data_IF_806391697645
#
_entry.id   IF_806391697645
#
_cell.length_a   1.000
_cell.length_b   1.000
_cell.length_c   1.000
_cell.angle_alpha   90.00
_cell.angle_beta   90.00
_cell.angle_gamma   90.00
#
_symmetry.space_group_name_H-M   'P 1'
#
loop_
_entity.id
_entity.type
_entity.pdbx_description
1 polymer ?
#
# COMPACT_ATOMS: atom_id res chain seq x y z
N UNK A 1 -22.28 -36.32 -0.89
CA UNK A 1 -22.53 -35.50 -0.47
C UNK A 1 -23.02 -35.36 1.52
N UNK A 2 -23.41 -36.38 1.47
CA UNK A 2 -23.86 -35.81 3.14
C UNK A 2 -22.49 -36.38 4.01
N UNK A 3 -21.41 -37.08 3.71
CA UNK A 3 -20.44 -37.28 4.56
C UNK A 3 -19.47 -35.68 4.00
N UNK A 4 -19.63 -35.31 3.41
CA UNK A 4 -18.68 -34.05 3.18
C UNK A 4 -19.60 -32.58 3.88
N UNK A 5 -20.68 -32.71 4.53
CA UNK A 5 -21.21 -31.61 5.08
C UNK A 5 -21.00 -32.16 6.68
N UNK A 6 -20.92 -33.38 6.99
CA UNK A 6 -20.82 -33.82 8.14
C UNK A 6 -19.17 -33.49 8.37
N UNK A 7 -18.32 -33.37 7.42
CA UNK A 7 -17.38 -33.24 7.96
C UNK A 7 -16.70 -31.56 7.92
N UNK A 8 -17.18 -31.01 7.01
CA UNK A 8 -17.76 -29.59 7.30
C UNK A 8 -17.94 -28.65 8.33
N UNK A 9 -19.01 -29.57 9.22
CA UNK A 9 -19.79 -28.65 9.76
C UNK A 9 -19.02 -29.26 11.18
N UNK A 10 -18.02 -30.75 11.71
CA UNK A 10 -17.74 -30.81 12.84
C UNK A 10 -16.65 -29.66 12.88
N UNK A 11 -15.65 -29.98 11.66
CA UNK A 11 -14.31 -29.43 11.45
C UNK A 11 -14.60 -27.40 11.77
N UNK A 12 -15.85 -26.81 11.32
CA UNK A 12 -16.58 -25.53 11.48
C UNK A 12 -16.67 -25.52 12.95
N UNK A 13 -17.63 -26.39 13.57
CA UNK A 13 -18.13 -26.23 14.99
C UNK A 13 -16.93 -26.19 16.06
N UNK A 14 -15.75 -27.11 15.70
CA UNK A 14 -14.55 -27.66 16.43
C UNK A 14 -13.64 -26.49 16.58
N UNK A 15 -13.13 -25.82 15.28
CA UNK A 15 -12.67 -24.17 16.04
C UNK A 15 -13.37 -23.08 15.99
N UNK A 16 -14.86 -23.42 16.25
CA UNK A 16 -15.43 -22.32 16.25
C UNK A 16 -15.18 -22.54 18.11
N UNK A 17 -14.88 -22.88 18.51
CA UNK A 17 -14.81 -23.67 20.43
C UNK A 17 -13.03 -23.15 20.45
N UNK A 18 -12.50 -23.16 19.71
CA UNK A 18 -10.91 -22.94 19.99
C UNK A 18 -10.98 -21.26 20.38
N UNK A 19 -10.97 -20.36 21.05
CA UNK A 19 -10.76 -19.34 21.27
C UNK A 19 -9.57 -18.68 20.74
N UNK A 20 -8.01 -19.38 20.29
CA UNK A 20 -7.04 -19.07 20.02
C UNK A 20 -7.13 -18.91 18.32
N UNK A 21 -7.81 -20.02 17.55
CA UNK A 21 -8.24 -19.88 16.37
C UNK A 21 -9.26 -18.95 15.73
N UNK A 22 -10.08 -18.55 16.80
CA UNK A 22 -11.21 -17.92 16.68
C UNK A 22 -10.66 -16.16 16.63
N UNK A 23 -9.71 -15.71 17.49
CA UNK A 23 -8.93 -14.61 17.72
C UNK A 23 -8.45 -14.50 16.79
N UNK A 24 -7.54 -15.17 16.11
CA UNK A 24 -6.95 -14.92 15.49
C UNK A 24 -7.18 -15.06 14.18
N UNK A 25 -7.91 -15.98 13.62
CA UNK A 25 -8.71 -15.78 12.24
C UNK A 25 -9.56 -14.63 12.07
N UNK A 26 -10.39 -14.64 12.96
CA UNK A 26 -11.82 -13.43 12.96
C UNK A 26 -11.73 -12.01 13.68
N UNK A 27 -10.71 -12.14 14.37
CA UNK A 27 -10.14 -10.94 14.95
C UNK A 27 -8.55 -9.89 14.60
N UNK A 28 -7.81 -10.49 14.44
CA UNK A 28 -6.74 -10.28 14.76
C UNK A 28 -6.73 -10.18 12.62
N UNK A 29 -6.16 -11.22 12.17
CA UNK A 29 -7.04 -11.18 10.51
C UNK A 29 -7.42 -9.80 10.20
N UNK A 30 -8.73 -10.22 10.51
CA UNK A 30 -9.58 -8.95 9.76
C UNK A 30 -9.11 -7.80 9.87
N UNK A 31 -9.02 -7.27 11.29
CA UNK A 31 -8.65 -5.80 11.70
C UNK A 31 -7.42 -5.01 11.74
N UNK A 32 -6.24 -5.97 11.76
CA UNK A 32 -5.35 -5.59 11.82
C UNK A 32 -4.77 -4.75 10.41
N UNK A 33 -5.46 -5.37 9.16
CA UNK A 33 -5.16 -4.21 7.71
C UNK A 33 -5.91 -2.91 8.14
N UNK A 34 -7.85 -3.18 8.32
CA UNK A 34 -7.88 -1.63 8.40
C UNK A 34 -7.41 -0.41 9.65
N UNK A 35 -6.93 -1.13 10.65
CA UNK A 35 -6.44 -0.52 11.55
C UNK A 35 -4.92 0.35 11.49
N UNK A 36 -4.02 -0.82 10.85
CA UNK A 36 -2.67 -0.24 9.98
C UNK A 36 -3.11 0.94 9.40
N UNK A 37 -3.84 0.60 8.46
CA UNK A 37 -4.56 1.39 6.96
C UNK A 37 -4.78 2.87 7.80
N UNK A 38 -6.04 2.99 8.23
CA UNK A 38 -6.09 3.89 9.14
C UNK A 38 -5.02 4.89 10.23
N UNK A 39 -4.72 4.41 10.53
CA UNK A 39 -3.35 4.71 11.30
C UNK A 39 -2.31 5.33 10.48
N UNK A 40 -2.12 4.38 8.98
CA UNK A 40 -1.40 5.45 8.12
C UNK A 40 -1.39 6.38 7.77
N UNK A 41 -2.72 6.35 7.11
CA UNK A 41 -3.81 7.67 6.65
C UNK A 41 -3.67 8.58 7.51
N UNK A 42 -4.08 8.14 8.45
CA UNK A 42 -3.56 9.38 9.60
C UNK A 42 -2.88 10.62 10.12
N UNK A 43 -1.78 9.43 9.99
CA UNK A 43 -0.25 10.18 10.12
C UNK A 43 0.09 10.56 8.52
N UNK A 44 -0.05 10.32 7.44
CA UNK A 44 0.04 10.85 6.27
C UNK A 44 -0.94 12.46 6.65
N UNK A 45 -2.40 12.59 6.57
CA UNK A 45 -2.98 13.44 6.96
C UNK A 45 -2.16 14.22 8.02
N UNK A 46 -1.75 14.11 9.19
CA UNK A 46 -1.49 14.87 10.13
C UNK A 46 0.28 15.47 9.54
N UNK A 47 0.92 14.89 9.02
CA UNK A 47 2.10 15.44 8.24
C UNK A 47 2.18 16.54 7.14
N UNK A 48 0.93 16.09 6.27
CA UNK A 48 0.61 17.03 5.21
C UNK A 48 -0.42 18.14 6.07
N UNK A 49 -1.09 18.28 7.00
CA UNK A 49 -1.36 19.55 7.54
C UNK A 49 -0.06 20.63 7.99
N UNK A 50 0.46 20.11 8.96
CA UNK A 50 1.89 20.36 9.93
C UNK A 50 2.49 20.75 8.76
N UNK A 51 3.15 20.37 7.81
CA UNK A 51 4.32 20.72 6.63
C UNK A 51 3.44 21.64 5.88
N UNK A 52 2.09 22.18 5.54
CA UNK A 52 1.69 23.16 5.09
C UNK A 52 1.07 24.45 6.19
N UNK A 53 1.53 24.30 7.30
CA UNK A 53 1.50 25.26 8.06
C UNK A 53 2.62 25.49 8.52
N UNK A 54 3.66 24.86 8.45
CA UNK A 54 4.99 24.67 9.04
C UNK A 54 5.97 26.04 8.08
N UNK A 55 6.50 27.01 8.67
CA UNK A 55 7.36 27.78 7.73
C UNK A 55 8.47 27.54 7.48
N UNK A 56 8.79 27.44 6.47
CA UNK A 56 10.19 27.00 5.93
C UNK A 56 11.28 27.57 6.51
N UNK A 57 12.11 26.81 7.35
CA UNK A 57 13.29 26.80 8.19
C UNK A 57 14.80 26.85 6.81
N UNK A 58 15.39 27.96 6.57
CA UNK A 58 16.20 28.19 6.19
C UNK A 58 17.61 28.71 6.63
N UNK A 59 18.70 28.04 6.74
CA UNK A 59 19.76 28.32 7.53
C UNK A 59 20.36 29.24 6.25
N UNK A 60 21.01 30.70 6.48
CA UNK A 60 21.92 31.26 5.60
C UNK A 60 23.19 32.05 6.34
N UNK A 61 24.08 31.40 5.17
CA UNK A 61 25.63 31.94 5.48
C UNK A 61 25.85 33.13 4.56
N UNK A 62 26.64 34.00 4.66
CA UNK A 62 26.83 35.29 4.02
C UNK A 62 25.01 36.60 3.85
N UNK A 63 24.59 36.53 5.01
CA UNK A 63 23.07 36.82 4.39
C UNK A 63 23.79 38.35 4.63
N UNK A 64 24.27 38.84 4.71
CA UNK A 64 25.15 40.53 5.10
C UNK A 64 25.52 40.90 3.03
N UNK A 65 25.30 40.06 2.56
CA UNK A 65 25.63 39.53 0.83
C UNK A 65 24.59 40.11 0.11
N UNK A 66 23.46 39.85 1.15
CA UNK A 66 22.04 40.27 0.06
C UNK A 66 20.83 40.28 0.31
N UNK A 67 20.98 41.85 1.05
CA UNK A 67 19.86 42.48 2.36
C UNK A 67 18.67 42.49 1.67
N UNK A 68 18.49 42.41 0.54
CA UNK A 68 17.16 42.66 -0.57
C UNK A 68 16.67 41.06 -0.79
N UNK A 69 17.85 39.88 -0.76
CA UNK A 69 17.19 38.60 -0.99
C UNK A 69 16.30 38.36 0.48
N UNK A 70 17.55 38.88 1.58
CA UNK A 70 16.98 38.00 3.42
C UNK A 70 15.68 38.58 3.34
N UNK A 71 15.30 39.91 2.89
CA UNK A 71 14.55 40.32 3.41
C UNK A 71 13.17 40.26 2.14
N UNK A 72 13.28 39.34 1.09
CA UNK A 72 12.38 38.99 0.34
C UNK A 72 12.15 37.81 1.13
N UNK A 73 12.99 36.86 1.53
CA UNK A 73 12.84 35.46 1.98
C UNK A 73 11.98 35.66 3.55
N UNK A 74 12.21 36.66 4.14
CA UNK A 74 11.22 37.25 5.67
C UNK A 74 10.25 37.59 5.06
N UNK A 75 9.77 38.42 4.09
CA UNK A 75 8.21 38.54 3.90
C UNK A 75 7.41 37.53 3.41
N UNK A 76 8.22 36.28 2.61
CA UNK A 76 7.76 34.84 2.18
C UNK A 76 7.39 33.94 3.62
N UNK A 77 7.58 34.69 4.80
CA UNK A 77 7.44 33.99 5.79
C UNK A 77 8.28 32.73 5.94
N UNK A 78 9.54 32.65 5.12
CA UNK A 78 10.83 31.98 5.23
C UNK A 78 11.31 32.21 6.92
N UNK A 79 11.62 31.35 8.04
CA UNK A 79 11.92 31.47 9.42
C UNK A 79 13.88 31.48 8.85
N UNK A 80 14.11 32.45 9.11
CA UNK A 80 16.05 32.45 8.67
C UNK A 80 16.79 32.23 10.31
N UNK A 81 17.66 31.56 10.00
CA UNK A 81 18.72 31.01 10.80
C UNK A 81 20.22 31.76 10.46
N UNK A 82 20.50 32.75 10.64
CA UNK A 82 22.09 32.87 10.56
C UNK A 82 22.94 31.99 11.30
N UNK A 83 24.00 31.63 10.23
CA UNK A 83 25.04 30.94 10.76
C UNK A 83 26.21 31.50 9.89
N UNK A 84 27.72 31.69 10.14
CA UNK A 84 28.57 31.71 9.28
C UNK A 84 29.28 30.11 9.10
N UNK A 85 28.87 29.86 7.77
CA UNK A 85 29.38 28.65 7.83
C UNK A 85 29.75 28.70 6.15
N UNK A 86 31.25 27.40 6.16
CA UNK A 86 32.05 27.18 4.90
C UNK A 86 30.74 26.42 4.15
N UNK A 87 30.74 26.06 3.00
CA UNK A 87 30.63 25.11 2.30
C UNK A 87 30.31 23.41 2.47
N UNK A 88 32.02 23.48 3.75
CA UNK A 88 31.93 22.05 3.43
C UNK A 88 31.26 21.56 5.10
N UNK A 89 31.22 22.76 5.79
CA UNK A 89 30.75 22.74 7.45
C UNK A 89 29.21 22.70 6.93
N UNK A 90 28.58 23.34 6.47
CA UNK A 90 27.36 23.61 5.36
C UNK A 90 26.71 22.20 5.52
N UNK A 91 27.38 21.34 4.57
CA UNK A 91 27.40 20.33 4.31
C UNK A 91 27.35 18.84 5.27
N UNK A 92 27.96 19.03 6.32
CA UNK A 92 28.44 18.49 7.61
C UNK A 92 27.29 18.53 8.30
N UNK A 93 26.65 19.52 8.33
CA UNK A 93 25.32 20.42 9.56
C UNK A 93 24.27 19.67 8.26
N UNK A 94 24.28 19.62 7.51
CA UNK A 94 22.99 19.17 6.19
C UNK A 94 22.82 17.69 6.28
N UNK A 95 23.85 16.72 6.62
CA UNK A 95 24.18 15.62 6.56
C UNK A 95 24.06 15.44 7.80
N UNK A 96 24.64 15.94 9.41
CA UNK A 96 24.40 15.92 10.35
C UNK A 96 23.28 15.90 11.07
N UNK A 97 21.94 16.50 10.23
CA UNK A 97 20.56 16.89 10.65
C UNK A 97 20.22 18.36 11.20
N UNK A 98 21.36 18.85 11.59
CA UNK A 98 21.29 20.39 12.20
C UNK A 98 20.90 21.59 11.39
N UNK A 99 21.16 21.02 9.90
CA UNK A 99 20.09 22.03 9.33
C UNK A 99 19.71 21.64 8.22
N UNK A 100 18.15 21.77 7.74
CA UNK A 100 17.40 20.84 7.17
C UNK A 100 17.75 21.61 5.47
N UNK A 101 18.21 22.91 5.27
CA UNK A 101 18.76 23.63 4.13
C UNK A 101 19.51 24.75 4.47
N UNK A 102 20.80 24.79 4.02
CA UNK A 102 21.72 25.91 4.00
C UNK A 102 21.56 26.46 2.74
N UNK A 103 21.37 27.81 2.71
CA UNK A 103 21.67 28.56 1.81
C UNK A 103 22.97 29.70 1.72
N UNK A 104 24.11 29.55 1.57
CA UNK A 104 25.13 30.42 1.18
C UNK A 104 25.60 31.24 -0.10
N UNK A 105 25.91 32.77 0.39
CA UNK A 105 25.67 33.55 -0.52
C UNK A 105 26.88 34.10 -0.31
N UNK A 106 27.94 34.01 -1.79
CA UNK A 106 28.96 34.82 -1.56
C UNK A 106 29.42 35.82 -1.54
N UNK A 107 30.91 36.52 -0.77
CA UNK A 107 30.74 37.77 -1.01
C UNK A 107 30.80 38.53 -2.64
N UNK A 108 30.98 37.77 -3.57
CA UNK A 108 30.80 38.15 -5.13
C UNK A 108 29.68 38.41 -5.26
N UNK A 109 28.56 38.03 -4.57
CA UNK A 109 27.07 38.26 -4.49
C UNK A 109 26.59 39.63 -4.91
N UNK A 110 27.46 40.65 -4.31
CA UNK A 110 26.24 42.11 -4.53
C UNK A 110 27.20 42.76 -5.51
N UNK A 111 28.65 42.70 -5.60
CA UNK A 111 29.07 43.27 -6.49
C UNK A 111 28.64 42.58 -7.79
N UNK A 112 28.53 41.51 -8.38
CA UNK A 112 27.71 40.90 -9.72
C UNK A 112 26.30 41.07 -9.69
N UNK A 113 25.45 41.26 -8.49
CA UNK A 113 23.83 41.71 -8.66
C UNK A 113 23.75 43.06 -9.23
N UNK A 114 25.09 43.91 -8.49
CA UNK A 114 24.72 45.74 -9.13
C UNK A 114 25.58 46.03 -10.36
N UNK A 115 26.00 44.70 -10.89
CA UNK A 115 26.88 44.71 -11.83
C UNK A 115 25.69 44.62 -13.41
N UNK A 116 25.00 44.10 -12.69
CA UNK A 116 23.70 43.30 -13.68
C UNK A 116 23.69 41.97 -13.85
N UNK A 117 24.78 41.55 -14.10
CA UNK A 117 25.50 39.94 -13.78
C UNK A 117 24.79 39.06 -13.20
N UNK A 118 24.91 37.58 -13.43
CA UNK A 118 24.18 36.59 -12.61
C UNK A 118 25.03 36.42 -11.16
N UNK A 119 24.29 36.52 -9.98
CA UNK A 119 24.95 36.35 -8.84
C UNK A 119 24.70 34.92 -8.48
N UNK A 120 25.83 34.14 -8.27
CA UNK A 120 25.68 32.73 -7.50
C UNK A 120 25.12 33.28 -6.20
N UNK A 121 24.13 31.91 -5.72
CA UNK A 121 23.95 31.20 -4.77
C UNK A 121 24.16 29.79 -4.16
N UNK A 122 24.47 29.09 -3.42
CA UNK A 122 24.48 27.96 -3.08
C UNK A 122 23.41 27.25 -2.37
N UNK A 123 22.60 26.07 -2.62
CA UNK A 123 21.70 25.68 -1.83
C UNK A 123 21.99 24.24 -1.68
N UNK A 124 22.52 24.27 -0.66
CA UNK A 124 23.03 22.83 0.64
C UNK A 124 21.97 22.02 1.05
N UNK A 125 21.57 20.93 0.58
CA UNK A 125 20.59 20.18 1.03
C UNK A 125 20.63 18.68 0.71
N UNK A 126 19.88 17.61 1.45
CA UNK A 126 20.05 16.04 1.37
C UNK A 126 19.02 15.59 0.13
N UNK A 127 18.83 15.67 -1.00
CA UNK A 127 18.29 14.72 -1.78
C UNK A 127 17.80 13.40 -1.31
N UNK A 128 18.74 12.84 -0.56
CA UNK A 128 17.99 11.08 -0.20
C UNK A 128 17.43 11.46 1.22
N UNK A 129 17.22 12.72 1.70
CA UNK A 129 16.38 12.58 2.91
C UNK A 129 14.58 13.34 2.24
N UNK A 130 13.35 12.60 2.38
CA UNK A 130 12.68 13.21 1.77
C UNK A 130 11.96 14.65 2.86
N UNK A 131 11.84 14.93 3.66
CA UNK A 131 11.67 16.24 4.09
C UNK A 131 12.56 17.42 3.81
N UNK A 132 14.14 17.15 3.42
CA UNK A 132 14.85 18.22 3.20
C UNK A 132 14.95 18.72 1.68
N UNK A 133 14.21 17.69 0.67
CA UNK A 133 13.84 17.93 -0.73
C UNK A 133 13.02 18.63 -0.46
N UNK A 134 11.80 18.61 -0.12
CA UNK A 134 10.51 19.18 0.03
C UNK A 134 11.35 20.74 0.40
N UNK A 135 11.70 20.42 1.44
CA UNK A 135 12.15 22.23 1.65
C UNK A 135 12.89 22.88 1.20
N UNK A 136 13.98 22.09 0.15
CA UNK A 136 14.90 22.59 -1.01
C UNK A 136 14.09 22.86 -1.72
N UNK A 137 13.37 22.13 -2.20
CA UNK A 137 12.34 22.68 -3.49
C UNK A 137 11.37 23.38 -3.34
N UNK A 138 11.09 23.76 -2.00
CA UNK A 138 9.87 24.90 -1.50
C UNK A 138 11.29 26.43 -2.18
N UNK A 139 11.89 26.08 -1.11
CA UNK A 139 13.37 27.01 -1.53
C UNK A 139 13.75 27.69 -2.60
N UNK A 140 13.87 26.56 -3.60
CA UNK A 140 14.09 26.79 -5.08
C UNK A 140 12.93 27.42 -5.58
N UNK A 141 12.11 27.20 -5.40
CA UNK A 141 10.52 28.17 -5.90
C UNK A 141 10.85 29.59 -5.20
N UNK A 142 11.17 29.56 -4.46
CA UNK A 142 10.72 30.91 -3.81
C UNK A 142 12.29 32.15 -4.07
N UNK A 143 13.38 31.27 -4.13
CA UNK A 143 14.71 31.87 -4.99
C UNK A 143 14.62 32.13 -6.39
N UNK A 144 13.30 31.41 -7.19
CA UNK A 144 13.08 31.40 -8.52
C UNK A 144 12.48 32.83 -9.01
N UNK A 145 11.13 32.74 -8.14
CA UNK A 145 10.25 33.33 -7.67
C UNK A 145 11.10 35.41 -7.62
N UNK A 146 11.99 35.14 -6.88
CA UNK A 146 12.87 36.03 -6.66
C UNK A 146 13.75 36.50 -7.88
N UNK A 147 14.56 35.49 -8.53
CA UNK A 147 15.16 36.09 -9.46
C UNK A 147 14.11 36.80 -10.78
N UNK A 148 13.22 35.43 -10.90
CA UNK A 148 12.29 36.79 -11.84
C UNK A 148 11.82 37.87 -11.47
N UNK A 149 11.56 38.19 -10.41
CA UNK A 149 11.43 39.36 -10.67
C UNK A 149 12.24 40.22 -10.48
N UNK A 150 13.26 39.81 -10.40
CA UNK A 150 14.49 40.98 -10.54
C UNK A 150 14.55 41.40 -11.87
N UNK A 151 14.49 40.11 -12.87
CA UNK A 151 15.07 40.06 -14.03
C UNK A 151 14.25 40.79 -14.82
N UNK A 152 12.87 40.91 -14.27
CA UNK A 152 11.25 41.52 -14.52
C UNK A 152 11.68 42.89 -14.94
N UNK A 153 12.19 43.36 -13.13
CA UNK A 153 12.07 44.57 -13.10
C UNK A 153 13.45 45.53 -13.95
N UNK A 154 14.34 44.54 -14.08
CA UNK A 154 15.71 45.03 -15.23
C UNK A 154 15.90 45.47 -16.37
N UNK A 155 14.18 44.54 -16.92
CA UNK A 155 13.77 44.72 -18.28
C UNK A 155 12.76 45.65 -18.57
N UNK A 156 11.90 46.35 -17.63
CA UNK A 156 10.95 47.75 -17.34
C UNK A 156 11.99 48.86 -17.66
N UNK A 157 13.03 48.56 -16.49
CA UNK A 157 14.26 50.14 -16.75
C UNK A 157 14.56 50.22 -17.61
N UNK A 158 15.04 49.19 -18.62
CA UNK A 158 16.01 49.28 -19.33
C UNK A 158 14.44 49.48 -20.92
N UNK A 159 13.43 49.78 -20.78
CA UNK A 159 12.00 49.41 -21.61
C UNK A 159 12.07 48.48 -22.41
N UNK A 160 12.59 47.54 -21.93
CA UNK A 160 12.14 46.27 -22.47
C UNK A 160 11.40 45.26 -22.30
N UNK A 161 10.12 45.24 -22.78
CA UNK A 161 8.85 44.27 -22.46
C UNK A 161 9.46 43.09 -21.76
N UNK A 162 8.99 42.51 -20.51
CA UNK A 162 9.74 41.46 -19.84
C UNK A 162 8.91 40.21 -20.60
N UNK A 163 7.74 40.01 -21.09
CA UNK A 163 7.47 39.26 -22.12
C UNK A 163 8.35 38.59 -23.05
N UNK A 164 9.49 39.39 -23.42
CA UNK A 164 10.33 38.92 -24.60
C UNK A 164 10.96 37.92 -24.13
N UNK A 165 11.67 37.48 -22.56
CA UNK A 165 12.30 36.74 -21.99
C UNK A 165 11.00 35.55 -21.63
N UNK A 166 10.11 35.29 -22.08
CA UNK A 166 9.29 34.14 -21.85
C UNK A 166 8.39 34.12 -22.45
N UNK A 167 9.02 33.19 -23.63
CA UNK A 167 8.55 33.54 -25.36
C UNK A 167 7.67 31.98 -25.14
N UNK A 168 7.43 31.15 -24.34
CA UNK A 168 6.97 30.08 -23.76
C UNK A 168 6.05 30.33 -22.63
N UNK A 169 5.19 30.10 -22.75
CA UNK A 169 3.82 30.27 -21.28
C UNK A 169 3.49 28.63 -21.55
N UNK A 170 4.62 27.60 -20.02
CA UNK A 170 3.53 26.76 -19.99
C UNK A 170 2.61 26.32 -19.25
N UNK A 171 1.65 25.97 -19.70
CA UNK A 171 0.24 26.11 -18.45
C UNK A 171 0.39 24.64 -18.64
N UNK A 172 0.30 24.16 -17.13
CA UNK A 172 0.30 22.76 -16.42
C UNK A 172 -1.07 22.71 -16.46
N UNK A 173 -1.83 21.64 -17.15
CA UNK A 173 -3.49 21.16 -16.22
C UNK A 173 -2.82 19.76 -15.86
N UNK A 174 -3.35 19.68 -14.31
CA UNK A 174 -3.67 18.63 -13.59
C UNK A 174 -5.09 17.99 -14.66
N UNK A 175 -4.94 16.93 -14.64
CA UNK A 175 -5.47 15.98 -14.85
C UNK A 175 -6.04 15.04 -14.13
N UNK A 176 -5.63 14.72 -13.03
CA UNK A 176 -5.57 13.97 -12.12
C UNK A 176 -6.66 14.29 -11.63
N UNK A 177 -7.87 13.09 -11.37
CA UNK A 177 -8.98 12.84 -10.26
C UNK A 177 -8.67 12.83 -9.17
N UNK A 178 -9.60 13.28 -8.15
CA UNK A 178 -9.66 12.93 -6.58
C UNK A 178 -9.90 11.62 -6.37
N UNK A 179 -10.22 10.53 -6.80
CA UNK A 179 -10.06 9.04 -6.86
C UNK A 179 -8.84 8.58 -7.75
N UNK A 180 -8.68 8.81 -8.78
CA UNK A 180 -6.98 8.92 -9.45
C UNK A 180 -5.64 8.84 -8.15
N UNK A 181 -5.81 10.09 -7.18
CA UNK A 181 -4.87 10.08 -6.33
C UNK A 181 -4.92 9.42 -5.09
N UNK A 182 -6.50 8.69 -4.69
CA UNK A 182 -6.32 7.98 -3.90
C UNK A 182 -6.07 6.47 -4.24
N UNK A 183 -5.66 6.18 -5.11
CA UNK A 183 -5.53 4.84 -5.93
C UNK A 183 -4.10 3.75 -4.91
N UNK A 184 -3.16 5.23 -5.28
CA UNK A 184 -1.75 4.58 -4.59
C UNK A 184 -2.26 4.15 -3.59
N UNK A 185 -2.69 4.98 -2.43
CA UNK A 185 -3.26 4.62 -0.92
C UNK A 185 -4.14 3.55 -0.66
N UNK A 186 -4.90 3.81 -1.64
CA UNK A 186 -6.46 2.77 -1.98
C UNK A 186 -5.87 1.16 -2.28
N UNK A 187 -4.69 1.22 -2.95
CA UNK A 187 -3.92 -0.08 -3.09
C UNK A 187 -3.53 -0.71 -2.09
N UNK A 188 -3.09 -0.28 -0.90
CA UNK A 188 -2.54 -0.95 0.54
C UNK A 188 -3.82 -1.71 1.03
N UNK A 189 -4.74 -0.64 0.64
CA UNK A 189 -6.82 -1.72 1.05
C UNK A 189 -6.83 -2.86 1.14
N UNK A 190 -6.42 -2.56 -0.76
CA UNK A 190 -6.90 -4.31 -1.51
C UNK A 190 -5.67 -5.22 -1.06
N UNK A 191 -4.63 -4.99 -0.93
CA UNK A 191 -3.60 -5.88 -0.58
C UNK A 191 -4.08 -6.55 0.85
N UNK A 192 -4.47 -5.67 1.80
CA UNK A 192 -5.07 -6.01 3.30
C UNK A 192 -6.07 -6.87 3.13
N UNK A 193 -7.05 -7.10 2.38
CA UNK A 193 -8.47 -7.32 2.01
C UNK A 193 -8.25 -9.15 1.60
N UNK A 194 -7.15 -9.51 0.65
CA UNK A 194 -6.45 -10.46 0.75
C UNK A 194 -5.70 -11.42 1.25
N UNK A 195 -5.16 -10.41 2.35
CA UNK A 195 -4.09 -11.12 3.68
C UNK A 195 -5.02 -11.62 4.36
N UNK A 196 -6.42 -10.57 4.69
CA UNK A 196 -7.33 -10.86 5.72
C UNK A 196 -8.12 -11.91 5.28
N UNK A 197 -8.30 -12.14 4.09
CA UNK A 197 -9.04 -13.94 3.61
C UNK A 197 -7.91 -14.96 3.95
N UNK A 198 -6.66 -14.25 3.74
CA UNK A 198 -5.84 -15.84 3.73
C UNK A 198 -5.45 -16.17 5.44
N UNK A 199 -5.36 -15.24 6.35
CA UNK A 199 -5.31 -15.38 7.31
C UNK A 199 -6.28 -15.81 8.37
N UNK A 200 -7.59 -15.61 7.77
CA UNK A 200 -9.14 -16.37 8.34
C UNK A 200 -8.82 -17.54 7.84
N UNK A 201 -8.53 -17.98 7.19
CA UNK A 201 -8.28 -19.78 7.18
C UNK A 201 -7.02 -20.25 7.39
N UNK A 202 -5.73 -19.25 7.86
CA UNK A 202 -4.83 -19.79 8.39
C UNK A 202 -4.58 -21.51 9.37
N UNK A 203 -5.01 -20.63 10.62
CA UNK A 203 -4.76 -21.33 11.07
C UNK A 203 -6.17 -23.19 11.12
N UNK A 204 -7.06 -22.71 10.77
CA UNK A 204 -7.95 -23.70 9.88
C UNK A 204 -7.52 -24.92 9.59
N UNK A 205 -6.89 -24.25 8.46
CA UNK A 205 -5.66 -25.16 7.63
C UNK A 205 -4.76 -25.79 8.12
N UNK A 206 -4.08 -25.50 9.08
CA UNK A 206 -2.84 -26.22 10.14
C UNK A 206 -3.45 -27.12 10.56
N UNK A 207 -4.68 -26.73 11.25
CA UNK A 207 -5.18 -27.78 12.47
C UNK A 207 -5.86 -28.83 12.15
N UNK A 208 -6.51 -28.30 11.17
CA UNK A 208 -7.28 -29.45 10.94
C UNK A 208 -6.33 -30.53 9.19
N UNK A 209 -5.02 -30.02 9.07
CA UNK A 209 -4.28 -30.96 8.43
C UNK A 209 -3.44 -31.58 8.74
N UNK A 210 -1.69 -30.80 9.47
CA UNK A 210 -0.57 -31.18 10.50
C UNK A 210 -1.19 -31.60 11.71
N UNK A 211 -2.26 -30.24 12.14
CA UNK A 211 -2.57 -30.65 13.27
C UNK A 211 -3.47 -32.48 13.77
N UNK A 212 -4.17 -32.27 12.81
CA UNK A 212 -4.41 -33.96 13.08
C UNK A 212 -3.77 -34.98 12.87
N UNK A 213 -2.70 -34.98 12.04
CA UNK A 213 -1.24 -35.72 11.89
C UNK A 213 -0.83 -35.80 12.97
N UNK A 214 -0.08 -34.80 13.71
CA UNK A 214 0.46 -34.45 14.90
C UNK A 214 -0.55 -35.34 16.18
N UNK A 215 -1.81 -35.22 16.02
CA UNK A 215 -1.94 -35.41 17.37
C UNK A 215 -2.16 -36.88 16.93
N UNK A 216 -2.07 -37.70 15.88
CA UNK A 216 -2.76 -38.95 15.67
C UNK A 216 -4.17 -39.25 14.86
N UNK A 217 -4.99 -38.49 15.09
CA UNK A 217 -6.22 -38.38 14.61
C UNK A 217 -6.69 -38.93 13.24
N UNK A 218 -5.90 -38.20 12.33
CA UNK A 218 -6.04 -38.11 10.61
C UNK A 218 -5.72 -39.78 10.85
N UNK A 219 -4.75 -40.87 11.35
CA UNK A 219 -5.14 -42.13 11.15
C UNK A 219 -6.36 -42.66 11.13
N UNK A 220 -7.28 -42.33 12.24
CA UNK A 220 -8.67 -42.66 12.74
C UNK A 220 -9.74 -42.30 11.67
N UNK A 221 -9.14 -40.91 11.58
CA UNK A 221 -10.87 -40.22 10.54
C UNK A 221 -10.05 -40.87 8.85
N UNK A 222 -8.81 -41.37 8.43
CA UNK A 222 -8.39 -42.36 7.29
C UNK A 222 -8.68 -43.35 7.15
N UNK A 223 -9.46 -44.00 8.43
CA UNK A 223 -9.94 -45.56 8.48
C UNK A 223 -11.44 -45.95 8.21
N UNK A 224 -12.14 -44.56 8.40
CA UNK A 224 -13.32 -44.56 8.43
C UNK A 224 -13.77 -45.08 6.51
N UNK A 225 -14.74 -45.74 6.23
CA UNK A 225 -15.75 -45.77 4.71
C UNK A 225 -15.99 -44.62 4.09
N UNK A 226 -15.36 -44.12 4.44
CA UNK A 226 -15.50 -42.45 3.49
C UNK A 226 -14.48 -42.26 2.18
N UNK A 227 -14.89 -41.40 1.48
CA UNK A 227 -14.47 -41.21 0.04
C UNK A 227 -13.10 -39.78 0.03
N UNK A 228 -11.85 -39.96 0.46
CA UNK A 228 -11.12 -38.87 1.19
C UNK A 228 -11.09 -37.92 -0.19
N UNK A 229 -12.03 -38.01 -1.12
CA UNK A 229 -11.99 -36.54 -1.59
C UNK A 229 -13.28 -35.58 -0.71
N UNK A 230 -14.23 -36.43 -0.25
CA UNK A 230 -15.40 -35.88 0.89
C UNK A 230 -14.82 -35.25 2.07
N UNK A 231 -13.62 -35.84 2.46
CA UNK A 231 -12.63 -34.99 3.81
C UNK A 231 -11.89 -34.51 3.52
N UNK A 232 -11.35 -34.09 2.24
CA UNK A 232 -10.78 -33.33 1.73
C UNK A 232 -11.27 -31.99 1.47
N UNK A 233 -12.48 -32.58 1.06
CA UNK A 233 -13.53 -31.08 0.56
C UNK A 233 -14.50 -30.64 1.63
N UNK A 234 -14.71 -31.29 2.75
CA UNK A 234 -15.28 -30.87 3.63
C UNK A 234 -14.62 -29.61 4.59
N UNK A 235 -13.16 -30.23 4.73
CA UNK A 235 -12.46 -29.68 4.83
C UNK A 235 -11.45 -28.36 4.87
N UNK A 236 -11.68 -28.17 3.44
CA UNK A 236 -11.33 -26.88 2.93
C UNK A 236 -12.42 -26.66 2.66
N UNK A 237 -13.76 -26.66 2.48
CA UNK A 237 -15.29 -26.10 2.63
C UNK A 237 -15.03 -25.22 4.13
N UNK A 238 -14.67 -25.87 5.42
CA UNK A 238 -14.91 -25.07 6.92
C UNK A 238 -14.05 -24.35 6.72
N UNK A 239 -12.94 -24.14 5.76
CA UNK A 239 -11.37 -22.94 5.67
C UNK A 239 -12.25 -21.84 4.96
N UNK A 240 -12.89 -22.49 3.64
CA UNK A 240 -13.65 -21.15 2.86
C UNK A 240 -14.50 -20.44 3.95
N UNK A 241 -15.34 -20.86 4.43
CA UNK A 241 -16.39 -20.42 5.25
C UNK A 241 -15.26 -19.31 5.93
N UNK A 242 -14.42 -19.33 7.24
CA UNK A 242 -13.71 -18.48 7.82
C UNK A 242 -13.23 -17.62 7.24
N UNK A 243 -12.67 -17.98 6.10
CA UNK A 243 -11.96 -16.75 4.86
C UNK A 243 -13.11 -16.11 4.69
N UNK A 244 -14.79 -16.46 4.28
CA UNK A 244 -15.28 -15.67 4.08
C UNK A 244 -16.12 -14.89 5.02
N UNK A 245 -16.11 -15.35 6.54
CA UNK A 245 -16.42 -14.74 7.05
C UNK A 245 -15.06 -13.30 7.94
N UNK A 246 -13.77 -13.59 7.82
CA UNK A 246 -12.78 -12.93 7.60
C UNK A 246 -12.82 -12.13 6.55
N UNK A 247 -12.76 -12.10 5.47
CA UNK A 247 -13.17 -11.18 3.90
C UNK A 247 -14.77 -10.27 4.74
N UNK A 248 -15.53 -10.58 5.47
CA UNK A 248 -16.84 -9.93 4.96
C UNK A 248 -16.39 -9.29 6.64
N UNK A 249 -15.79 -9.41 7.69
CA UNK A 249 -15.62 -8.68 9.12
C UNK A 249 -14.12 -7.47 8.31
N UNK A 250 -13.03 -8.14 7.59
CA UNK A 250 -12.61 -7.04 7.07
C UNK A 250 -13.24 -5.19 6.55
N UNK A 251 -13.75 -6.14 5.89
CA UNK A 251 -14.33 -5.14 4.76
C UNK A 251 -15.35 -4.51 5.54
N UNK A 252 -15.88 -4.92 6.33
CA UNK A 252 -17.14 -3.84 7.53
C UNK A 252 -16.22 -3.21 8.07
N UNK A 253 -14.96 -3.39 8.66
CA UNK A 253 -13.95 -2.49 9.40
C UNK A 253 -13.57 -1.58 8.34
N UNK A 254 -12.66 -1.81 7.36
CA UNK A 254 -12.51 -1.00 6.23
C UNK A 254 -13.52 0.07 6.03
N UNK A 255 -14.85 -0.43 6.19
CA UNK A 255 -16.06 0.96 5.63
C UNK A 255 -16.14 1.65 6.73
N UNK A 256 -15.94 0.99 8.29
CA UNK A 256 -15.70 2.01 9.34
C UNK A 256 -14.68 2.98 9.48
N UNK A 257 -13.39 2.30 9.65
CA UNK A 257 -12.06 3.07 9.02
C UNK A 257 -12.70 4.59 8.30
N UNK A 258 -12.92 3.89 6.90
CA UNK A 258 -12.95 5.40 6.03
C UNK A 258 -14.53 6.27 6.51
N UNK A 259 -14.96 5.87 7.64
CA UNK A 259 -16.12 7.29 7.99
C UNK A 259 -15.56 7.79 8.71
N UNK A 260 -14.05 7.50 9.65
CA UNK A 260 -13.69 8.59 10.15
C UNK A 260 -11.65 9.22 9.83
N UNK A 261 -12.02 8.63 8.25
CA UNK A 261 -10.56 9.48 8.01
C UNK A 261 -10.95 10.49 7.11
N UNK A 262 -10.65 11.72 6.56
CA UNK A 262 -11.01 12.69 5.94
C UNK A 262 -10.62 12.59 4.50
N UNK A 263 -10.09 11.87 3.99
CA UNK A 263 -9.73 11.41 2.47
C UNK A 263 -9.66 13.02 1.63
N UNK A 264 -10.61 13.72 1.70
CA UNK A 264 -11.17 15.02 1.49
C UNK A 264 -9.79 16.00 1.62
N UNK A 265 -9.40 16.06 2.87
CA UNK A 265 -8.37 17.08 2.97
C UNK A 265 -7.13 16.68 2.29
N UNK A 266 -6.65 15.50 1.78
CA UNK A 266 -5.98 15.42 1.38
C UNK A 266 -5.64 15.24 -0.46
N UNK A 267 -7.15 16.21 -1.41
CA UNK A 267 -8.00 15.81 -2.30
C UNK A 267 -8.22 14.36 -3.13
N UNK A 268 -8.24 13.76 -2.30
CA UNK A 268 -8.83 12.13 -2.60
C UNK A 268 -10.39 12.26 -1.92
N UNK A 269 -10.83 11.48 -2.67
CA UNK A 269 -12.12 10.72 -3.05
C UNK A 269 -12.11 8.98 -3.09
N UNK A 270 -12.63 8.64 -1.96
CA UNK A 270 -13.38 6.99 -1.98
C UNK A 270 -14.58 6.75 -1.66
N UNK A 271 -15.45 6.43 -2.41
CA UNK A 271 -16.41 5.91 -2.39
C UNK A 271 -16.35 4.36 -1.62
N UNK A 272 -16.39 4.34 -0.55
CA UNK A 272 -16.02 2.78 0.60
C UNK A 272 -17.68 2.54 0.60
N UNK A 273 -18.72 2.79 0.20
CA UNK A 273 -19.41 2.63 0.88
C UNK A 273 -19.96 1.13 0.83
N UNK A 274 -21.17 0.52 1.51
CA UNK A 274 -21.70 -0.79 1.17
C UNK A 274 -22.08 -1.37 0.62
N UNK A 275 -22.05 -0.57 -0.62
CA UNK A 275 -22.57 -1.42 -2.00
C UNK A 275 -21.16 -2.21 -2.41
N UNK A 276 -20.46 -0.71 -2.39
CA UNK A 276 -18.82 -1.09 -2.75
C UNK A 276 -18.13 -2.21 -2.26
N UNK A 277 -18.31 -2.59 -1.19
CA UNK A 277 -17.94 -3.54 -0.08
C UNK A 277 -18.58 -4.27 -0.74
N UNK A 278 -19.82 -5.18 -0.64
CA UNK A 278 -20.83 -5.94 -1.62
C UNK A 278 -19.76 -6.79 -2.64
N UNK A 279 -19.42 -5.29 -3.64
CA UNK A 279 -18.88 -5.57 -4.70
C UNK A 279 -17.25 -6.27 -4.61
N UNK A 280 -16.36 -5.75 -3.81
CA UNK A 280 -15.20 -6.10 -3.26
C UNK A 280 -15.56 -7.56 -2.86
N UNK A 281 -16.77 -7.99 -2.13
CA UNK A 281 -16.89 -9.10 -1.40
C UNK A 281 -17.12 -10.37 -2.68
N UNK A 282 -17.91 -9.92 -3.66
CA UNK A 282 -18.07 -10.96 -4.51
C UNK A 282 -16.91 -10.60 -5.73
N UNK A 283 -15.81 -10.34 -5.63
CA UNK A 283 -14.17 -10.21 -6.32
C UNK A 283 -13.62 -10.99 -5.45
N UNK A 284 -13.42 -11.00 -4.21
CA UNK A 284 -12.92 -12.11 -3.24
C UNK A 284 -13.20 -12.84 -3.75
N UNK A 285 -15.12 -13.43 -3.57
CA UNK A 285 -15.43 -14.53 -3.18
C UNK A 285 -14.48 -16.08 -3.96
N UNK A 286 -14.53 -15.68 -5.54
CA UNK A 286 -13.66 -17.12 -6.44
C UNK A 286 -12.18 -16.98 -5.74
N UNK A 287 -11.55 -16.38 -4.93
CA UNK A 287 -10.20 -16.28 -4.34
C UNK A 287 -10.10 -17.43 -3.07
N UNK A 288 -11.41 -17.03 -2.34
CA UNK A 288 -11.28 -17.91 -0.98
C UNK A 288 -11.40 -19.27 -1.38
N UNK A 289 -11.76 -19.76 -2.19
CA UNK A 289 -11.69 -21.40 -2.71
C UNK A 289 -10.48 -21.97 -2.91
N UNK A 290 -9.53 -20.69 -3.73
CA UNK A 290 -8.36 -21.04 -4.04
C UNK A 290 -7.23 -20.97 -2.91
N UNK A 291 -7.64 -19.94 -2.22
CA UNK A 291 -6.50 -19.69 -0.59
C UNK A 291 -6.53 -20.97 0.50
N UNK A 292 -8.10 -21.14 0.39
CA UNK A 292 -8.19 -22.30 1.20
C UNK A 292 -7.82 -23.99 0.63
N UNK A 293 -7.66 -24.14 -0.28
CA UNK A 293 -7.36 -25.01 -1.14
C UNK A 293 -5.61 -25.37 -0.97
N UNK A 294 -5.26 -23.97 -1.21
CA UNK A 294 -3.93 -23.97 -1.53
C UNK A 294 -3.04 -24.01 0.17
N UNK A 295 -3.71 -23.63 0.60
CA UNK A 295 -3.47 -23.85 2.63
C UNK A 295 -3.49 -25.14 2.62
N UNK A 296 -4.69 -26.21 2.34
CA UNK A 296 -4.83 -27.10 2.89
C UNK A 296 -3.57 -27.83 2.06
N UNK A 297 -3.17 -28.08 0.48
CA UNK A 297 -2.09 -28.42 0.03
C UNK A 297 -0.82 -28.18 0.80
N UNK A 298 -0.59 -27.08 0.96
CA UNK A 298 0.95 -27.25 1.36
C UNK A 298 1.24 -27.59 3.00
N UNK A 299 0.22 -27.28 3.67
CA UNK A 299 -0.11 -28.07 4.82
C UNK A 299 -0.38 -29.56 4.73
N UNK A 300 -0.73 -30.12 3.90
CA UNK A 300 -0.64 -31.73 4.06
C UNK A 300 0.77 -32.51 3.83
N UNK A 301 1.69 -31.29 3.65
CA UNK A 301 2.66 -32.16 3.39
C UNK A 301 3.78 -31.89 4.44
N UNK A 302 3.30 -31.10 5.45
CA UNK A 302 3.91 -30.94 6.64
C UNK A 302 3.61 -31.99 7.92
N UNK A 303 4.78 -32.41 8.76
CA UNK A 303 4.81 -33.39 9.82
C UNK A 303 4.03 -32.75 11.01
N UNK A 304 4.56 -31.52 11.00
CA UNK A 304 4.33 -30.97 12.88
C UNK A 304 2.91 -30.08 12.21
N UNK A 305 2.37 -29.19 13.34
CA UNK A 305 1.66 -27.86 13.55
C UNK A 305 2.58 -27.00 13.63
N UNK A 306 3.95 -26.74 13.72
CA UNK A 306 4.93 -25.65 13.72
C UNK A 306 5.50 -25.79 12.04
N UNK A 307 5.75 -26.56 11.76
CA UNK A 307 6.01 -26.69 10.36
C UNK A 307 5.07 -26.40 9.56
N UNK A 308 3.84 -26.63 9.74
CA UNK A 308 2.85 -25.73 8.61
C UNK A 308 2.56 -24.29 9.19
N UNK A 309 2.97 -24.10 10.02
CA UNK A 309 3.04 -22.53 10.66
C UNK A 309 3.64 -22.12 9.96
N UNK A 310 5.37 -22.68 9.80
CA UNK A 310 6.25 -21.59 9.01
C UNK A 310 6.09 -21.63 7.33
N UNK A 311 5.60 -22.98 6.79
CA UNK A 311 5.66 -22.89 5.31
C UNK A 311 4.12 -21.88 5.14
N UNK A 312 3.03 -22.10 5.46
CA UNK A 312 1.72 -21.45 5.67
C UNK A 312 1.99 -19.74 5.52
N UNK A 313 2.80 -19.12 6.50
CA UNK A 313 3.27 -17.85 6.72
C UNK A 313 4.03 -17.59 5.18
N UNK A 314 5.06 -18.61 4.66
CA UNK A 314 5.62 -17.70 3.59
C UNK A 314 4.03 -18.09 2.31
N UNK A 315 3.50 -18.89 2.33
CA UNK A 315 2.12 -19.01 1.76
C UNK A 315 1.10 -17.45 1.77
N UNK A 316 1.34 -16.84 2.67
CA UNK A 316 0.72 -15.67 2.57
C UNK A 316 1.17 -14.24 2.10
N UNK A 317 2.68 -14.57 1.93
CA UNK A 317 3.31 -13.67 0.71
C UNK A 317 3.07 -13.87 -0.71
N UNK A 318 2.54 -14.67 -0.88
CA UNK A 318 1.86 -15.56 -2.39
C UNK A 318 1.34 -14.27 -3.23
N UNK A 319 0.52 -13.78 -2.31
CA UNK A 319 -0.68 -12.91 -2.93
C UNK A 319 0.38 -11.35 -3.66
N UNK A 320 1.09 -11.00 -2.47
CA UNK A 320 1.86 -9.63 -2.36
C UNK A 320 2.40 -9.36 -3.54
N UNK A 321 3.62 -11.02 -4.06
CA UNK A 321 4.20 -10.25 -5.10
C UNK A 321 3.77 -9.90 -6.54
N UNK A 322 2.77 -10.44 -6.82
CA UNK A 322 1.88 -9.69 -8.04
C UNK A 322 1.41 -8.81 -7.93
N UNK A 323 0.72 -7.81 -6.72
CA UNK A 323 0.28 -7.17 -6.19
C UNK A 323 1.67 -5.72 -6.69
N UNK A 324 2.82 -6.08 -5.62
CA UNK A 324 3.86 -5.45 -5.71
C UNK A 324 4.20 -5.37 -6.76
N UNK A 325 4.57 -5.88 -7.68
CA UNK A 325 4.90 -5.87 -9.16
C UNK A 325 3.69 -5.11 -10.14
N UNK A 326 2.34 -4.92 -10.03
CA UNK A 326 1.23 -4.52 -10.17
C UNK A 326 1.61 -2.78 -10.07
N UNK A 327 2.25 -2.29 -8.78
CA UNK A 327 2.47 -1.00 -8.20
C UNK A 327 3.99 -0.43 -8.66
N UNK A 328 4.39 -1.12 -8.50
CA UNK A 328 5.87 -0.84 -9.20
C UNK A 328 5.98 -0.53 -10.59
N UNK A 329 5.39 -0.96 -11.55
CA UNK A 329 5.15 -1.01 -13.04
C UNK A 329 3.91 -0.29 -13.59
N UNK A 330 2.53 -0.18 -12.81
CA UNK A 330 2.01 0.67 -12.48
C UNK A 330 1.15 0.13 -14.02
N UNK A 331 0.95 -1.38 -13.60
CA UNK A 331 -0.04 -1.83 -14.89
C UNK A 331 -1.03 -1.29 -15.29
N UNK A 332 -1.70 -1.58 -16.46
CA UNK A 332 -3.06 -1.06 -16.50
C UNK A 332 -3.81 -2.39 -16.82
N UNK A 333 -5.36 -2.37 -16.00
CA UNK A 333 -6.31 -3.59 -16.42
C UNK A 333 -6.03 -3.86 -17.74
N UNK A 334 -5.35 -5.40 -17.80
CA UNK A 334 -5.47 -6.01 -18.91
C UNK A 334 -5.98 -7.57 -19.26
N UNK A 335 -6.80 -7.91 -20.07
CA UNK A 335 -8.05 -9.39 -19.48
C UNK A 335 -6.81 -10.33 -19.61
N UNK A 336 -5.54 -9.82 -20.06
CA UNK A 336 -4.63 -11.53 -19.78
C UNK A 336 -4.13 -11.28 -18.73
N UNK A 337 -4.00 -9.87 -17.47
CA UNK A 337 -3.43 -10.32 -16.59
C UNK A 337 -4.68 -10.67 -15.38
N UNK A 338 -5.61 -11.09 -15.95
CA UNK A 338 -6.98 -11.69 -15.42
C UNK A 338 -6.68 -12.93 -15.03
N UNK A 339 -5.60 -13.76 -15.45
CA UNK A 339 -5.80 -15.01 -15.18
C UNK A 339 -4.51 -15.37 -14.25
N UNK A 340 -3.93 -14.50 -13.78
CA UNK A 340 -3.18 -14.53 -12.41
C UNK A 340 -4.37 -13.90 -10.92
N UNK A 341 -4.67 -15.61 -10.09
CA UNK A 341 -4.87 -15.22 -9.21
C UNK A 341 -4.46 -14.04 -7.95
N UNK A 342 -4.93 -13.11 -7.62
CA UNK A 342 -4.59 -12.24 -6.44
C UNK A 342 -4.45 -10.81 -7.55
N UNK A 343 -3.67 -10.43 -8.45
CA UNK A 343 -3.46 -9.71 -9.60
C UNK A 343 -5.02 -9.22 -9.62
N UNK A 344 -5.94 -10.22 -10.13
CA UNK A 344 -6.59 -9.93 -10.84
C UNK A 344 -7.72 -9.42 -10.03
N UNK A 345 -7.78 -10.29 -8.70
CA UNK A 345 -9.04 -9.58 -7.59
C UNK A 345 -7.90 -8.02 -7.26
N UNK A 346 -7.03 -7.77 -6.91
CA UNK A 346 -6.51 -6.22 -6.65
C UNK A 346 -6.39 -5.34 -8.11
N UNK A 347 -6.48 -5.46 -9.26
CA UNK A 347 -7.17 -5.24 -10.36
C UNK A 347 -8.43 -4.40 -10.82
N UNK A 348 -9.08 -5.09 -10.43
CA UNK A 348 -10.86 -5.45 -10.04
C UNK A 348 -10.64 -4.43 -9.39
N UNK A 349 -10.65 -4.89 -8.05
CA UNK A 349 -10.93 -4.15 -6.41
C UNK A 349 -10.24 -1.85 -7.41
N UNK A 350 -9.40 -2.07 -7.38
CA UNK A 350 -8.91 -0.89 -8.01
C UNK A 350 -9.43 -0.12 -9.13
N UNK A 351 -9.75 -0.59 -10.42
CA UNK A 351 -10.99 -0.68 -11.05
C UNK A 351 -12.19 0.38 -10.45
N UNK A 352 -13.07 -0.70 -9.82
CA UNK A 352 -14.36 -0.41 -9.18
C UNK A 352 -13.70 1.21 -8.41
N UNK A 353 -12.63 1.39 -7.57
CA UNK A 353 -12.43 2.30 -6.68
C UNK A 353 -11.89 3.53 -7.40
N UNK A 354 -11.66 3.30 -9.08
CA UNK A 354 -11.41 4.17 -9.48
C UNK A 354 -12.62 4.93 -10.62
N UNK A 355 -13.96 3.96 -10.26
CA UNK A 355 -15.19 3.92 -10.65
C UNK A 355 -15.06 4.06 -12.32
N UNK A 356 -13.91 3.36 -12.84
CA UNK A 356 -13.45 2.74 -14.50
C UNK A 356 -14.87 1.79 -14.59
N UNK A 357 -15.51 1.57 -15.89
CA UNK A 357 -16.03 0.18 -16.00
C UNK A 357 -15.52 -0.87 -16.23
N UNK A 358 -15.70 -1.83 -15.19
CA UNK A 358 -15.29 -3.44 -15.05
C UNK A 358 -16.13 -4.21 -16.44
N UNK A 359 -15.51 -4.25 -16.97
CA UNK A 359 -15.41 -5.54 -18.23
C UNK A 359 -15.77 -6.57 -17.30
N UNK A 360 -17.65 -7.42 -17.71
CA UNK A 360 -17.98 -8.45 -17.05
C UNK A 360 -16.84 -9.59 -18.04
N UNK A 361 -16.32 -9.60 -18.28
CA UNK A 361 -15.42 -10.75 -19.10
C UNK A 361 -14.48 -10.84 -18.11
N UNK A 362 -14.21 -9.68 -18.02
CA UNK A 362 -12.58 -9.54 -17.21
C UNK A 362 -12.88 -10.28 -15.62
N UNK A 363 -14.26 -10.02 -14.28
CA UNK A 363 -14.41 -10.68 -14.13
C UNK A 363 -14.38 -12.08 -14.01
N UNK A 364 -15.25 -12.99 -15.35
CA UNK A 364 -15.19 -14.34 -15.30
C UNK A 364 -13.95 -14.88 -15.95
N UNK A 365 -13.11 -14.29 -16.29
CA UNK A 365 -11.72 -14.52 -16.53
C UNK A 365 -11.43 -14.81 -15.10
N UNK A 366 -11.18 -14.00 -14.58
CA UNK A 366 -10.01 -14.08 -12.55
C UNK A 366 -11.10 -14.94 -11.79
N UNK A 367 -12.87 -14.98 -12.08
CA UNK A 367 -13.18 -15.99 -11.35
C UNK A 367 -12.78 -17.38 -11.63
N UNK A 368 -12.88 -17.90 -13.17
CA UNK A 368 -12.72 -18.85 -13.93
C UNK A 368 -11.35 -19.75 -13.51
N UNK A 369 -10.33 -18.34 -13.85
CA UNK A 369 -8.81 -18.57 -13.34
C UNK A 369 -8.89 -19.11 -11.76
N UNK A 370 -9.79 -18.60 -10.73
CA UNK A 370 -9.27 -19.04 -9.57
C UNK A 370 -10.20 -20.58 -9.01
N UNK A 371 -10.87 -20.18 -9.44
CA UNK A 371 -11.85 -21.79 -9.25
C UNK A 371 -11.44 -23.02 -10.36
N UNK A 372 -10.33 -22.72 -11.22
CA UNK A 372 -10.34 -23.60 -11.71
C UNK A 372 -8.62 -24.07 -11.36
N UNK A 373 -7.89 -23.42 -10.80
CA UNK A 373 -6.42 -23.63 -9.99
C UNK A 373 -7.27 -24.07 -8.33
N UNK A 374 -7.93 -23.71 -8.00
CA UNK A 374 -8.92 -24.08 -6.33
C UNK A 374 -9.11 -25.43 -6.96
N UNK A 375 -9.34 -25.88 -7.67
CA UNK A 375 -10.42 -27.60 -8.36
C UNK A 375 -9.12 -28.34 -8.18
N UNK A 376 -7.85 -28.02 -9.54
CA UNK A 376 -6.61 -28.49 -9.59
C UNK A 376 -6.25 -28.83 -8.08
N UNK A 377 -5.83 -27.88 -7.39
CA UNK A 377 -5.07 -28.16 -5.60
C UNK A 377 -6.39 -28.64 -4.99
N UNK A 378 -7.24 -29.02 -4.98
CA UNK A 378 -8.14 -30.06 -4.24
C UNK A 378 -8.13 -31.35 -4.79
N UNK A 379 -7.72 -31.52 -6.36
CA UNK A 379 -7.84 -32.76 -6.53
C UNK A 379 -6.31 -33.52 -6.24
N UNK A 380 -5.06 -32.45 -6.02
CA UNK A 380 -3.97 -32.97 -6.04
C UNK A 380 -3.55 -33.56 -4.67
N UNK A 381 -4.45 -32.66 -3.65
CA UNK A 381 -4.70 -32.83 -2.61
C UNK A 381 -5.17 -34.32 -2.41
N UNK A 382 -6.60 -34.29 -2.91
CA UNK A 382 -7.34 -35.55 -2.58
C UNK A 382 -6.46 -36.85 -3.13
N UNK A 383 -5.31 -36.83 -4.21
CA UNK A 383 -4.50 -37.65 -4.36
C UNK A 383 -3.61 -38.08 -3.66
N UNK A 384 -2.62 -36.99 -3.71
CA UNK A 384 -2.06 -36.63 -2.24
C UNK A 384 -2.25 -37.70 -1.04
N UNK A 385 -3.17 -37.43 -0.19
CA UNK A 385 -3.86 -38.18 0.78
C UNK A 385 -4.15 -39.78 0.25
N UNK A 386 -4.47 -40.08 -0.72
CA UNK A 386 -4.59 -41.89 -1.11
C UNK A 386 -3.18 -42.57 -1.18
N UNK A 387 -1.76 -41.78 -0.79
CA UNK A 387 -0.92 -42.22 -1.00
C UNK A 387 -0.10 -42.99 0.31
N UNK A 388 0.17 -44.00 0.83
CA UNK A 388 0.50 -44.67 2.18
C UNK A 388 1.56 -43.91 2.74
N UNK A 389 2.11 -42.88 2.13
CA UNK A 389 3.19 -41.91 2.67
C UNK A 389 2.63 -41.09 3.49
N UNK A 390 1.46 -41.02 3.97
CA UNK A 390 0.55 -40.15 4.90
C UNK A 390 0.63 -40.63 5.68
N UNK A 391 1.17 -41.88 5.98
CA UNK A 391 0.79 -42.92 7.30
C UNK A 391 2.37 -43.07 7.65
N UNK A 392 3.11 -42.38 7.59
CA UNK A 392 4.77 -43.12 7.82
C UNK A 392 5.84 -41.81 7.81
#
# INVERSE_FOLDING_TARGET
>A
MQALLRVFAKEFVENLRDRRTLLSALLFGPLFGPLLFGLMVSRMLNQSVVEADEPLKLTISGGGNAPGLTHYLEAQGVKLTMAALSENEARAAVRGGAAQVVLIIPEEYGPRFTAAKPAPVLLVADSADSQTRKSADRARIILGSYASGIAQLRLEIRGVNPLLAVPVAVNEVDVATPTGRAVVVLGFMTYFVLFAVLMGGLYLAIDSTAGERERGSLEALLSLPVARSSLVGGKILATCAYMCISLGLSLSAFVCVFRFVPLEKLGMSANLGGGTALIFFAICLPFVPLGAALMTFVASFTRSYREAQTYLTAVLLVPTLPIAFASIYSLKTRSSLMLIPSLSQHLLMTSVLKDEAVAARDVWLSALSSLGLALLLMVLTARHWRRETMLG
#
